data_IF_837506709490
#
_entry.id   IF_837506709490
#
_cell.length_a   1.000
_cell.length_b   1.000
_cell.length_c   1.000
_cell.angle_alpha   90.00
_cell.angle_beta   90.00
_cell.angle_gamma   90.00
#
_symmetry.space_group_name_H-M   'P 1'
#
loop_
_entity.id
_entity.type
_entity.pdbx_description
1 polymer ?
#
# COMPACT_ATOMS: atom_id res chain seq x y z
N UNK A 1 -37.66 -10.14 9.29
CA UNK A 1 -37.02 -10.17 10.08
C UNK A 1 -35.24 -9.51 9.00
N UNK A 2 -35.37 -8.70 8.48
CA UNK A 2 -34.44 -8.63 7.21
C UNK A 2 -33.50 -7.90 7.61
N UNK A 3 -33.94 -6.83 8.46
CA UNK A 3 -33.06 -5.59 8.72
C UNK A 3 -31.79 -5.53 9.26
N UNK A 4 -31.70 -6.58 10.20
CA UNK A 4 -30.14 -6.86 10.97
C UNK A 4 -29.78 -7.65 10.18
N UNK A 5 -29.27 -7.95 9.52
CA UNK A 5 -28.68 -8.87 8.16
C UNK A 5 -28.03 -7.65 7.09
N UNK A 6 -29.21 -6.98 7.31
CA UNK A 6 -28.44 -5.69 5.85
C UNK A 6 -27.78 -4.81 6.91
N UNK A 7 -28.10 -4.12 7.98
CA UNK A 7 -27.11 -3.64 8.79
C UNK A 7 -26.36 -4.15 9.31
N UNK A 8 -25.95 -5.57 9.57
CA UNK A 8 -24.49 -6.06 9.69
C UNK A 8 -23.66 -5.99 8.73
N UNK A 9 -23.87 -6.04 7.16
CA UNK A 9 -23.40 -6.16 6.30
C UNK A 9 -22.96 -5.15 6.04
N UNK A 10 -23.73 -3.79 6.30
CA UNK A 10 -23.24 -2.76 5.90
C UNK A 10 -22.07 -2.13 6.99
N UNK A 11 -22.10 -3.04 7.99
CA UNK A 11 -20.95 -2.47 8.83
C UNK A 11 -19.63 -3.09 9.26
N UNK A 12 -19.49 -4.81 8.45
CA UNK A 12 -19.00 -5.45 7.99
C UNK A 12 -18.09 -4.51 7.05
N UNK A 13 -18.68 -4.23 5.89
CA UNK A 13 -18.10 -3.44 4.43
C UNK A 13 -17.34 -2.18 4.85
N UNK A 14 -18.38 -1.48 6.03
CA UNK A 14 -17.37 -0.42 6.38
C UNK A 14 -16.30 -0.70 7.12
N UNK A 15 -16.13 -1.88 7.91
CA UNK A 15 -14.63 -1.86 8.87
C UNK A 15 -14.18 -2.48 7.86
N UNK A 16 -14.01 -3.66 6.56
CA UNK A 16 -13.41 -3.97 5.76
C UNK A 16 -12.49 -2.94 4.77
N UNK A 17 -13.16 -1.89 4.36
CA UNK A 17 -13.06 -0.30 3.76
C UNK A 17 -11.84 0.18 4.81
N UNK A 18 -12.38 0.18 6.27
CA UNK A 18 -10.96 0.83 6.92
C UNK A 18 -9.91 0.30 7.41
N UNK A 19 -10.22 -1.04 7.54
CA UNK A 19 -8.83 -1.77 7.31
C UNK A 19 -7.95 -1.96 6.16
N UNK A 20 -8.45 -1.60 5.30
CA UNK A 20 -7.80 -1.56 3.82
C UNK A 20 -7.26 -0.46 3.55
N UNK A 21 -7.69 0.41 3.89
CA UNK A 21 -7.23 1.88 4.02
C UNK A 21 -6.29 2.21 5.24
N UNK A 22 -6.25 1.33 5.93
CA UNK A 22 -5.02 1.50 7.34
C UNK A 22 -3.98 0.67 6.63
N UNK A 23 -4.35 -0.33 6.01
CA UNK A 23 -2.80 -1.47 5.32
C UNK A 23 -2.64 -0.46 4.36
N UNK A 24 -3.30 0.54 3.51
CA UNK A 24 -2.44 1.34 2.58
C UNK A 24 -1.53 2.18 3.20
N UNK A 25 -2.34 3.00 4.48
CA UNK A 25 -1.76 4.23 5.07
C UNK A 25 -0.33 3.83 5.22
N UNK A 26 -0.36 2.30 6.12
CA UNK A 26 0.98 2.00 7.10
C UNK A 26 2.11 1.66 6.17
N UNK A 27 1.97 1.74 5.10
CA UNK A 27 2.66 1.66 3.87
C UNK A 27 3.59 2.69 3.59
N UNK A 28 2.82 3.87 3.67
CA UNK A 28 3.62 4.97 3.15
C UNK A 28 4.34 6.03 4.21
N UNK A 29 4.94 5.30 5.20
CA UNK A 29 5.84 6.61 5.66
C UNK A 29 7.27 6.33 4.69
N UNK A 30 7.61 5.23 4.79
CA UNK A 30 8.74 4.47 4.07
C UNK A 30 9.36 4.73 3.07
N UNK A 31 8.08 4.44 2.00
CA UNK A 31 7.95 4.28 0.53
C UNK A 31 8.12 5.96 -0.28
N UNK A 32 7.46 6.45 0.43
CA UNK A 32 7.31 7.97 -0.11
C UNK A 32 8.65 8.79 1.02
N UNK A 33 9.71 8.26 1.23
CA UNK A 33 10.87 9.11 2.09
C UNK A 33 11.70 8.61 1.12
N UNK A 34 11.20 7.44 0.80
CA UNK A 34 12.63 6.85 -0.42
C UNK A 34 12.63 7.21 -1.52
N UNK A 35 11.09 8.24 -1.98
CA UNK A 35 10.95 8.47 -3.54
C UNK A 35 11.55 10.01 -3.10
N UNK A 36 11.36 10.56 -2.15
CA UNK A 36 11.61 12.00 -2.10
C UNK A 36 13.43 11.95 -1.97
N UNK A 37 13.87 11.05 -1.14
CA UNK A 37 15.45 10.58 -0.93
C UNK A 37 15.89 10.59 -2.44
N UNK A 38 15.35 9.62 -3.58
CA UNK A 38 15.61 9.65 -5.20
C UNK A 38 15.53 10.64 -5.70
N UNK A 39 14.85 11.72 -5.52
CA UNK A 39 14.54 13.02 -6.61
C UNK A 39 15.60 13.84 -5.88
N UNK A 40 16.48 13.29 -5.12
CA UNK A 40 17.47 14.02 -4.48
C UNK A 40 18.90 13.75 -5.68
N UNK A 41 18.69 12.58 -6.07
CA UNK A 41 20.12 12.19 -6.75
C UNK A 41 19.85 12.86 -8.38
N UNK A 42 21.06 13.27 -8.35
CA UNK A 42 21.58 13.93 -10.02
C UNK A 42 21.60 13.39 -11.21
N UNK A 43 21.87 11.82 -11.31
CA UNK A 43 21.85 11.09 -12.25
C UNK A 43 20.71 10.61 -12.01
N UNK A 44 20.39 10.88 -13.56
CA UNK A 44 18.73 10.29 -13.60
C UNK A 44 18.91 8.92 -14.07
N UNK A 45 19.99 7.85 -14.36
CA UNK A 45 19.72 6.70 -15.00
C UNK A 45 20.17 6.04 -13.70
N UNK A 46 20.77 6.21 -12.92
CA UNK A 46 20.73 5.61 -11.12
C UNK A 46 19.52 5.91 -10.77
N UNK A 47 18.95 6.99 -10.53
CA UNK A 47 17.67 7.74 -9.98
C UNK A 47 16.40 6.38 -10.38
N UNK A 48 16.75 6.08 -11.68
CA UNK A 48 15.53 5.54 -12.51
C UNK A 48 15.90 3.94 -12.11
N UNK A 49 17.30 4.03 -12.41
CA UNK A 49 17.25 2.03 -11.47
C UNK A 49 17.19 1.95 -10.19
N UNK A 50 17.01 2.75 -9.15
CA UNK A 50 16.76 3.10 -7.90
C UNK A 50 15.14 2.99 -8.08
N UNK A 51 14.63 3.42 -8.30
CA UNK A 51 12.98 3.13 -8.44
C UNK A 51 12.47 2.33 -8.98
N UNK A 52 13.29 1.24 -10.07
CA UNK A 52 12.63 -0.07 -10.72
C UNK A 52 12.65 -1.07 -9.30
N UNK A 53 14.15 -0.81 -8.47
CA UNK A 53 14.44 -1.48 -7.70
C UNK A 53 13.11 -1.81 -6.75
N UNK A 54 13.11 -0.62 -5.70
CA UNK A 54 11.92 0.25 -4.92
C UNK A 54 10.20 -0.32 -5.59
N UNK A 55 10.14 -0.23 -6.51
CA UNK A 55 8.94 -1.22 -7.10
C UNK A 55 8.97 -2.40 -7.08
N UNK A 56 9.85 -3.41 -7.46
CA UNK A 56 10.35 -4.87 -7.13
C UNK A 56 9.74 -5.30 -5.90
N UNK A 57 10.49 -4.34 -5.03
CA UNK A 57 10.54 -4.77 -3.53
C UNK A 57 9.42 -4.91 -3.29
N UNK A 58 8.40 -3.66 -3.37
CA UNK A 58 7.30 -3.21 -2.82
C UNK A 58 6.40 -4.49 -3.78
N UNK A 59 6.38 -4.16 -4.52
CA UNK A 59 5.81 -5.67 -5.08
C UNK A 59 5.82 -6.69 -4.47
N UNK A 60 7.09 -7.14 -4.52
CA UNK A 60 7.38 -8.49 -3.36
C UNK A 60 6.85 -8.78 -2.39
N UNK A 61 7.05 -7.62 -1.52
CA UNK A 61 6.37 -7.53 -0.08
C UNK A 61 4.62 -7.70 0.24
N UNK A 62 3.94 -6.97 -0.80
CA UNK A 62 2.84 -7.36 -0.96
C UNK A 62 2.33 -8.86 -1.60
N UNK A 63 3.16 -9.25 -2.54
CA UNK A 63 2.51 -10.73 -3.08
C UNK A 63 2.79 -11.37 -1.65
N UNK A 64 3.96 -11.17 -0.83
CA UNK A 64 4.05 -11.73 0.51
C UNK A 64 3.20 -11.88 1.33
N UNK A 65 2.71 -10.36 1.70
CA UNK A 65 1.42 -10.26 2.56
C UNK A 65 0.31 -10.97 2.09
N UNK A 66 0.03 -11.33 1.01
CA UNK A 66 -1.13 -11.43 0.02
C UNK A 66 -1.24 -13.03 0.35
N UNK A 67 -0.21 -13.71 0.51
CA UNK A 67 -0.14 -15.15 1.02
C UNK A 67 -0.70 -16.51 -0.51
N UNK A 68 -0.22 -15.51 -1.68
CA UNK A 68 -0.46 -16.13 -2.46
C UNK A 68 0.73 -17.20 -3.00
#
# INVERSE_FOLDING_TARGET
MNNRHHLQSIINNSQAIREEIRRFESVHPSIYAIYDLIELIPDSLIAQQIRDHVVCIEGEFYISQLNI
#
